data_IF_934766366710
#
_entry.id   IF_934766366710
#
_cell.length_a   1.000
_cell.length_b   1.000
_cell.length_c   1.000
_cell.angle_alpha   90.00
_cell.angle_beta   90.00
_cell.angle_gamma   90.00
#
_symmetry.space_group_name_H-M   'P 1'
#
loop_
_entity.id
_entity.type
_entity.pdbx_description
1 polymer ?
#
# COMPACT_ATOMS: atom_id res chain seq x y z
N UNK A 1 20.56 -5.33 3.18
CA UNK A 1 19.11 -5.82 2.48
C UNK A 1 18.90 -6.25 1.73
N UNK A 2 17.37 -7.05 2.38
CA UNK A 2 17.13 -8.07 0.90
C UNK A 2 15.64 -8.02 1.49
N UNK A 3 15.02 -7.97 0.08
CA UNK A 3 13.68 -8.29 0.13
C UNK A 3 12.75 -8.25 -1.15
N UNK A 4 11.93 -8.44 -1.48
CA UNK A 4 11.01 -8.77 -2.75
C UNK A 4 10.68 -7.19 -3.63
N UNK A 5 10.81 -7.59 -4.61
CA UNK A 5 10.30 -6.32 -5.60
C UNK A 5 8.88 -6.35 -5.15
N UNK A 6 8.40 -5.14 -4.88
CA UNK A 6 6.75 -4.46 -4.86
C UNK A 6 6.52 -4.01 -6.01
N UNK A 7 5.70 -5.26 -6.89
CA UNK A 7 5.52 -4.72 -7.81
C UNK A 7 4.22 -5.54 -8.13
N UNK A 8 2.72 -5.70 -9.12
CA UNK A 8 1.46 -6.24 -8.49
C UNK A 8 1.80 -7.39 -9.38
N UNK A 9 2.62 -7.69 -9.73
CA UNK A 9 3.22 -8.83 -11.09
C UNK A 9 3.52 -10.06 -10.02
N UNK A 10 4.43 -9.89 -9.38
CA UNK A 10 4.99 -10.18 -8.46
C UNK A 10 4.15 -10.62 -6.78
N UNK A 11 3.34 -10.32 -6.60
CA UNK A 11 2.16 -10.48 -5.34
C UNK A 11 1.29 -11.61 -6.01
N UNK A 12 1.25 -12.58 -6.61
CA UNK A 12 0.35 -13.43 -7.34
C UNK A 12 1.66 -15.25 -6.88
N UNK A 13 0.78 -15.70 -6.86
CA UNK A 13 1.54 -17.11 -6.65
C UNK A 13 2.04 -18.17 -7.86
N UNK A 14 1.61 -17.74 -9.02
CA UNK A 14 2.21 -18.46 -10.42
C UNK A 14 3.30 -17.93 -10.41
N UNK A 15 3.97 -19.12 -10.77
CA UNK A 15 5.67 -19.21 -11.93
C UNK A 15 4.94 -18.16 -13.34
N UNK A 16 6.26 -17.71 -13.74
CA UNK A 16 6.05 -17.20 -14.83
C UNK A 16 6.74 -18.59 -16.11
N UNK A 17 5.76 -18.71 -17.39
CA UNK A 17 6.59 -19.89 -18.00
C UNK A 17 7.71 -19.26 -18.18
N UNK A 18 8.14 -20.85 -18.72
CA UNK A 18 9.66 -20.33 -19.48
C UNK A 18 10.13 -19.67 -21.12
N UNK A 19 10.93 -19.40 -21.72
CA UNK A 19 10.96 -18.87 -22.75
C UNK A 19 10.59 -17.34 -21.98
N UNK A 20 9.88 -17.20 -21.89
CA UNK A 20 9.77 -15.26 -21.71
C UNK A 20 10.67 -14.37 -21.18
N UNK A 21 11.02 -13.23 -21.86
CA UNK A 21 11.90 -12.29 -21.65
C UNK A 21 11.63 -11.47 -20.43
N UNK A 22 12.14 -11.28 -19.30
CA UNK A 22 11.69 -10.38 -18.50
C UNK A 22 12.55 -8.74 -18.03
N UNK A 23 11.87 -7.88 -18.35
CA UNK A 23 12.82 -6.22 -18.11
C UNK A 23 12.49 -5.85 -17.00
N UNK A 24 13.45 -6.05 -15.95
CA UNK A 24 13.28 -5.30 -14.65
C UNK A 24 13.98 -3.95 -14.60
N UNK A 25 13.37 -2.81 -14.34
CA UNK A 25 14.08 -1.17 -14.66
C UNK A 25 13.96 -0.75 -12.90
N UNK A 26 14.61 -0.59 -11.97
CA UNK A 26 14.87 -0.22 -11.11
C UNK A 26 15.39 1.25 -10.98
N UNK A 27 14.49 2.47 -10.23
CA UNK A 27 14.62 3.74 -10.70
C UNK A 27 15.03 4.10 -9.15
N UNK A 28 15.85 4.77 -8.74
CA UNK A 28 16.34 5.17 -7.30
C UNK A 28 15.79 6.22 -7.06
N UNK A 29 14.81 6.74 -5.98
CA UNK A 29 14.56 7.68 -5.50
C UNK A 29 15.16 8.94 -5.02
N UNK A 30 15.15 9.89 -4.76
CA UNK A 30 15.92 11.11 -4.71
C UNK A 30 16.15 10.63 -3.33
N UNK A 31 17.78 11.49 -3.26
CA UNK A 31 18.38 11.39 -1.23
C UNK A 31 17.15 11.52 -0.65
N UNK A 32 16.74 13.20 -0.72
CA UNK A 32 16.12 13.98 0.04
C UNK A 32 14.79 13.10 0.57
N UNK A 33 14.50 12.25 -0.37
CA UNK A 33 12.98 11.36 -0.12
C UNK A 33 13.56 10.09 0.47
N UNK A 34 14.50 9.63 0.64
CA UNK A 34 15.06 8.05 1.03
C UNK A 34 15.71 8.59 2.08
N UNK A 35 16.22 9.53 2.26
CA UNK A 35 17.17 10.10 3.78
C UNK A 35 16.55 10.79 4.44
N UNK A 36 16.29 10.78 6.06
CA UNK A 36 16.39 11.34 7.14
C UNK A 36 17.62 11.72 7.98
N UNK A 37 17.32 13.39 7.83
CA UNK A 37 19.17 13.63 8.69
C UNK A 37 19.47 15.02 8.14
N UNK A 38 20.61 15.41 7.97
CA UNK A 38 21.57 16.62 7.25
C UNK A 38 21.74 16.23 6.10
N UNK A 39 21.50 17.42 5.13
CA UNK A 39 21.63 17.52 3.98
C UNK A 39 23.23 17.21 3.36
N UNK A 40 23.37 16.72 2.34
CA UNK A 40 24.67 16.95 1.66
C UNK A 40 25.42 15.29 2.00
N UNK A 41 24.55 14.36 2.23
CA UNK A 41 24.59 12.77 2.52
C UNK A 41 23.33 12.59 0.82
N UNK A 42 24.15 11.13 0.63
CA UNK A 42 23.63 10.54 -0.68
C UNK A 42 23.81 9.16 -0.54
N UNK A 43 22.54 8.42 -1.15
CA UNK A 43 22.82 7.09 -1.37
C UNK A 43 23.40 6.49 -2.42
N UNK A 44 24.47 5.95 -1.98
CA UNK A 44 25.06 4.87 -3.04
C UNK A 44 25.18 3.54 -2.92
N UNK A 45 24.51 2.27 -4.23
CA UNK A 45 24.53 1.15 -4.37
C UNK A 45 25.76 1.02 -4.94
N UNK A 46 26.33 0.11 -3.99
CA UNK A 46 27.54 -0.40 -4.48
C UNK A 46 27.65 -1.86 -5.05
N UNK A 47 26.91 -3.12 -4.28
CA UNK A 47 26.05 -4.14 -4.93
C UNK A 47 24.55 -4.32 -5.03
N UNK A 48 23.94 -4.77 -6.22
CA UNK A 48 23.16 -5.32 -5.90
C UNK A 48 22.40 -6.46 -6.81
N UNK A 49 21.81 -7.36 -6.61
CA UNK A 49 21.86 -8.55 -6.98
C UNK A 49 20.03 -8.91 -6.91
N UNK A 50 20.07 -9.65 -7.98
CA UNK A 50 18.45 -10.47 -7.67
C UNK A 50 18.81 -11.87 -8.13
N UNK A 51 17.70 -12.35 -6.73
CA UNK A 51 17.81 -13.85 -6.85
C UNK A 51 16.19 -14.31 -7.34
N UNK A 52 16.55 -14.97 -8.00
CA UNK A 52 15.08 -16.06 -8.88
C UNK A 52 14.85 -17.09 -8.63
N UNK A 53 14.03 -17.81 -7.95
CA UNK A 53 13.50 -18.74 -7.75
C UNK A 53 13.37 -19.72 -9.35
N UNK A 54 14.21 -20.66 -9.96
CA UNK A 54 13.64 -21.55 -10.61
C UNK A 54 13.15 -22.77 -10.37
N UNK A 55 12.07 -22.96 -11.09
CA UNK A 55 11.50 -24.57 -11.12
C UNK A 55 11.37 -25.24 -12.07
N UNK A 56 12.16 -26.47 -11.62
CA UNK A 56 11.96 -27.99 -12.67
C UNK A 56 10.57 -28.37 -12.55
N UNK A 57 9.85 -28.32 -13.75
CA UNK A 57 8.33 -29.11 -13.85
C UNK A 57 8.24 -30.32 -14.66
N UNK A 58 7.65 -31.34 -13.94
CA UNK A 58 7.82 -32.44 -15.10
C UNK A 58 7.42 -32.50 -16.53
N UNK A 59 8.06 -33.41 -17.25
CA UNK A 59 7.99 -32.56 -19.15
C UNK A 59 6.51 -32.98 -19.02
N UNK A 60 5.86 -33.93 -18.89
CA UNK A 60 4.16 -33.91 -19.15
C UNK A 60 3.84 -32.58 -19.27
N UNK A 61 3.97 -31.80 -18.02
CA UNK A 61 3.54 -30.40 -17.52
C UNK A 61 3.54 -29.43 -18.47
N UNK A 62 5.15 -29.72 -18.85
CA UNK A 62 5.46 -28.56 -20.00
C UNK A 62 4.76 -28.55 -21.70
N UNK A 63 4.64 -30.28 -22.09
CA UNK A 63 3.80 -30.54 -23.31
C UNK A 63 2.07 -29.82 -23.25
N UNK A 64 1.94 -30.31 -21.92
CA UNK A 64 0.09 -29.63 -21.73
C UNK A 64 0.19 -27.99 -21.50
N UNK A 65 1.46 -27.03 -21.30
CA UNK A 65 1.05 -25.80 -20.60
C UNK A 65 1.36 -25.56 -22.63
N UNK A 66 2.39 -26.06 -23.60
CA UNK A 66 2.59 -25.75 -24.69
C UNK A 66 1.28 -25.92 -25.72
N UNK A 67 0.65 -26.62 -25.46
CA UNK A 67 -0.91 -27.39 -26.38
C UNK A 67 -1.98 -26.42 -25.73
N UNK A 68 -1.69 -26.00 -24.58
CA UNK A 68 -2.62 -25.06 -23.71
C UNK A 68 -2.39 -23.31 -24.81
N UNK A 69 -1.25 -23.21 -24.99
CA UNK A 69 -0.66 -21.63 -25.13
C UNK A 69 -1.20 -21.62 -26.89
N UNK A 70 -1.11 -23.47 -27.92
CA UNK A 70 -1.34 -22.95 -28.69
C UNK A 70 -2.98 -22.28 -29.35
N UNK A 71 -3.64 -22.87 -28.02
CA UNK A 71 -5.34 -22.45 -28.01
C UNK A 71 -5.79 -20.73 -26.90
N UNK A 72 -4.66 -21.06 -26.15
CA UNK A 72 -5.21 -19.51 -25.33
C UNK A 72 -4.12 -19.10 -24.66
N UNK A 73 -3.88 -17.63 -24.76
CA UNK A 73 -3.10 -16.78 -23.63
C UNK A 73 -2.61 -17.60 -22.12
N UNK A 74 -1.91 -17.38 -21.81
CA UNK A 74 -1.53 -17.61 -20.05
C UNK A 74 -1.84 -16.07 -19.49
N UNK A 75 -2.51 -16.17 -18.16
CA UNK A 75 -3.42 -15.52 -17.79
C UNK A 75 -2.56 -15.27 -16.17
N UNK A 76 -2.27 -14.39 -16.01
CA UNK A 76 -1.86 -13.59 -14.77
C UNK A 76 -2.49 -12.60 -13.93
N UNK A 77 -3.14 -12.83 -12.54
CA UNK A 77 -4.24 -12.26 -12.02
C UNK A 77 -3.46 -11.41 -11.31
N UNK A 78 -3.45 -10.07 -11.44
CA UNK A 78 -2.79 -9.22 -10.43
C UNK A 78 -3.81 -8.16 -9.76
N UNK A 79 -3.04 -8.05 -8.30
CA UNK A 79 -4.17 -7.16 -7.46
C UNK A 79 -3.47 -5.97 -7.81
N UNK A 80 -4.37 -4.79 -7.99
CA UNK A 80 -3.35 -3.15 -8.50
C UNK A 80 -3.65 -2.56 -7.16
N UNK A 81 -2.13 -2.20 -7.06
CA UNK A 81 -2.07 -0.81 -5.90
C UNK A 81 -2.57 0.15 -6.83
N UNK A 82 -3.36 1.13 -6.70
CA UNK A 82 -3.43 2.66 -7.30
C UNK A 82 -3.00 3.73 -5.76
N UNK A 83 -2.41 4.68 -6.07
CA UNK A 83 -2.13 5.95 -5.25
C UNK A 83 -2.79 6.92 -5.94
N UNK A 84 -3.63 7.46 -4.93
CA UNK A 84 -4.06 8.82 -5.13
C UNK A 84 -3.56 9.78 -4.45
N UNK A 85 -3.41 11.04 -4.57
CA UNK A 85 -3.15 12.59 -4.20
C UNK A 85 -3.79 13.69 -3.80
N UNK A 86 -3.98 14.06 -3.01
CA UNK A 86 -4.97 15.19 -3.14
C UNK A 86 -3.94 16.52 -1.65
N UNK A 87 -3.98 17.76 -2.18
CA UNK A 87 -3.39 18.54 -1.69
C UNK A 87 -4.83 19.32 -0.93
N UNK A 88 -4.49 19.23 0.79
CA UNK A 88 -5.26 20.13 1.66
C UNK A 88 -4.88 20.99 1.96
N UNK A 89 -5.41 22.53 1.80
CA UNK A 89 -4.64 23.68 2.04
C UNK A 89 -4.45 23.93 3.72
N UNK A 90 -3.48 24.81 3.77
CA UNK A 90 -3.54 25.14 5.40
C UNK A 90 -5.18 25.83 5.96
N UNK A 91 -5.78 25.24 6.95
CA UNK A 91 -6.98 26.06 7.93
C UNK A 91 -8.18 25.72 6.95
N UNK A 92 -8.09 24.58 6.14
CA UNK A 92 -9.31 24.08 5.83
C UNK A 92 -9.75 22.87 7.17
N UNK A 93 -10.94 22.82 7.68
CA UNK A 93 -11.50 22.15 8.69
C UNK A 93 -12.11 20.99 7.72
N UNK A 94 -12.77 20.83 6.57
CA UNK A 94 -13.11 19.70 6.38
C UNK A 94 -12.54 19.50 4.40
N UNK A 95 -12.54 18.07 4.16
CA UNK A 95 -12.11 17.97 2.83
C UNK A 95 -12.99 16.55 2.10
N UNK A 96 -13.74 16.87 1.21
CA UNK A 96 -14.73 15.72 0.82
C UNK A 96 -14.09 15.53 -0.67
N UNK A 97 -14.14 14.20 -1.26
CA UNK A 97 -13.74 14.19 -2.62
C UNK A 97 -14.23 13.41 -2.94
N UNK A 98 -15.38 13.05 -4.21
CA UNK A 98 -16.18 12.33 -4.83
C UNK A 98 -15.59 11.66 -5.71
N UNK A 99 -16.24 10.52 -6.68
CA UNK A 99 -15.13 9.71 -6.95
C UNK A 99 -14.23 9.45 -7.31
N UNK A 100 -13.33 9.17 -5.84
CA UNK A 100 -12.07 8.94 -5.85
C UNK A 100 -11.93 7.82 -6.84
N UNK A 101 -12.32 6.60 -7.50
CA UNK A 101 -11.69 5.72 -8.37
C UNK A 101 -13.21 5.94 -9.17
N UNK A 102 -12.49 5.59 -10.29
CA UNK A 102 -13.39 5.89 -11.51
C UNK A 102 -13.78 4.24 -12.15
N UNK A 103 -14.38 3.41 -12.71
CA UNK A 103 -14.28 1.70 -13.06
C UNK A 103 -14.50 1.39 -11.86
N UNK A 104 -13.51 0.40 -12.08
CA UNK A 104 -13.06 -0.62 -10.83
C UNK A 104 -13.18 -0.36 -9.47
N UNK A 105 -13.74 -0.41 -8.99
CA UNK A 105 -13.93 -0.45 -7.21
C UNK A 105 -12.83 -1.00 -6.59
N UNK A 106 -11.95 -0.25 -5.59
CA UNK A 106 -10.87 -0.73 -5.05
C UNK A 106 -11.23 -1.83 -4.30
N UNK A 107 -10.72 -3.08 -3.27
CA UNK A 107 -11.02 -3.84 -2.44
C UNK A 107 -10.89 -3.77 -1.14
N UNK A 108 -9.61 -2.66 -0.67
CA UNK A 108 -9.54 -2.20 0.02
C UNK A 108 -8.98 -0.61 -0.21
N UNK A 109 -9.23 -0.12 0.74
CA UNK A 109 -8.59 1.76 0.72
C UNK A 109 -7.66 1.64 1.93
N UNK A 110 -6.30 2.38 2.02
CA UNK A 110 -5.78 3.06 2.66
C UNK A 110 -5.83 4.70 2.47
N UNK A 111 -5.87 5.17 4.29
CA UNK A 111 -5.99 6.95 4.01
C UNK A 111 -5.34 7.31 5.01
N UNK A 112 -4.69 8.27 4.55
CA UNK A 112 -3.17 9.07 4.89
C UNK A 112 -2.87 9.93 4.84
N UNK A 113 -2.38 10.75 5.61
CA UNK A 113 -2.19 12.38 5.46
C UNK A 113 -0.48 12.63 6.27
N UNK A 114 -0.11 13.17 4.95
CA UNK A 114 1.50 13.54 5.18
C UNK A 114 2.13 14.86 4.97
N UNK A 115 2.99 15.68 5.76
CA UNK A 115 3.22 16.91 5.35
C UNK A 115 3.81 17.30 3.84
N UNK A 116 3.13 18.40 3.11
CA UNK A 116 3.73 18.75 2.34
C UNK A 116 5.23 18.90 1.56
N UNK A 117 5.62 19.25 2.84
CA UNK A 117 7.42 19.60 2.51
C UNK A 117 8.06 17.64 2.72
N UNK A 118 7.40 16.88 3.41
CA UNK A 118 7.87 15.82 3.40
C UNK A 118 7.23 14.76 1.89
N UNK A 119 6.17 15.27 1.98
CA UNK A 119 5.62 14.27 0.71
C UNK A 119 6.40 14.87 -0.34
N UNK A 120 7.33 15.86 -0.67
CA UNK A 120 8.12 16.14 -1.83
C UNK A 120 9.55 15.94 -1.74
N UNK A 121 9.68 15.21 -0.54
CA UNK A 121 11.15 15.06 -0.14
C UNK A 121 11.61 15.86 0.99
N UNK A 122 12.02 16.19 2.09
CA UNK A 122 12.68 16.92 2.87
C UNK A 122 13.64 16.28 3.59
N UNK A 123 14.68 16.31 4.01
CA UNK A 123 16.41 15.30 4.58
C UNK A 123 15.71 16.06 6.21
N UNK A 124 15.41 16.81 6.76
CA UNK A 124 14.84 16.99 7.69
C UNK A 124 13.00 16.46 8.49
N UNK A 125 12.45 15.81 7.19
CA UNK A 125 11.27 14.81 8.01
C UNK A 125 10.73 13.71 6.91
N UNK A 126 9.91 12.82 7.01
CA UNK A 126 9.80 11.53 6.19
C UNK A 126 8.84 11.30 5.67
N UNK A 127 9.20 10.65 4.43
CA UNK A 127 7.48 10.94 4.13
C UNK A 127 6.44 9.81 4.10
N UNK A 128 6.77 8.90 4.87
CA UNK A 128 6.85 7.96 5.62
C UNK A 128 6.00 7.97 6.92
N UNK A 129 6.19 9.31 7.53
CA UNK A 129 5.52 9.83 8.87
C UNK A 129 4.14 10.22 8.38
N UNK A 130 2.88 9.57 8.93
CA UNK A 130 1.56 9.63 8.60
C UNK A 130 1.37 10.38 9.59
N UNK A 131 1.08 11.93 9.80
CA UNK A 131 0.68 12.21 11.01
C UNK A 131 -1.30 12.47 11.09
N UNK A 132 -1.90 12.44 11.93
CA UNK A 132 -3.48 12.38 12.38
C UNK A 132 -3.59 13.70 12.65
N UNK A 133 -3.31 15.00 12.25
CA UNK A 133 -3.16 16.42 12.07
C UNK A 133 -4.43 16.85 12.92
N UNK A 134 -5.04 16.30 13.95
CA UNK A 134 -5.89 16.58 14.93
C UNK A 134 -7.43 16.36 14.16
N UNK A 135 -7.09 15.33 12.82
CA UNK A 135 -8.20 14.44 12.44
C UNK A 135 -9.19 14.22 13.75
N UNK A 136 -10.67 14.92 13.29
CA UNK A 136 -11.70 14.43 14.48
C UNK A 136 -12.65 13.36 13.69
N UNK A 137 -12.94 13.23 12.42
CA UNK A 137 -13.80 12.72 11.67
C UNK A 137 -13.34 12.12 10.54
N UNK A 138 -13.52 11.35 10.18
CA UNK A 138 -13.25 10.57 8.44
C UNK A 138 -14.60 9.70 8.51
N UNK A 139 -15.13 9.72 6.98
CA UNK A 139 -16.34 8.94 6.26
C UNK A 139 -15.07 8.65 5.24
N UNK A 140 -15.51 6.98 4.63
CA UNK A 140 -15.82 6.59 3.59
C UNK A 140 -17.04 5.95 3.14
N UNK A 141 -17.27 6.08 1.80
CA UNK A 141 -18.81 5.39 1.05
C UNK A 141 -17.90 5.48 0.11
N UNK A 142 -19.48 3.97 -0.42
CA UNK A 142 -19.05 3.44 -1.12
C UNK A 142 -20.79 3.11 -1.73
N UNK A 143 -20.84 3.72 -2.99
CA UNK A 143 -22.35 4.11 -3.53
C UNK A 143 -23.50 4.53 -2.71
N UNK A 144 -23.20 5.74 -1.65
CA UNK A 144 -23.87 6.41 -0.88
C UNK A 144 -23.81 5.54 0.54
N UNK A 145 -23.37 4.71 0.85
CA UNK A 145 -23.53 3.70 2.19
C UNK A 145 -22.17 3.93 2.79
N UNK A 146 -22.17 4.37 3.77
CA UNK A 146 -20.65 4.30 4.99
C UNK A 146 -20.04 3.30 4.97
N UNK A 147 -18.69 3.16 5.08
CA UNK A 147 -18.03 2.13 5.21
C UNK A 147 -16.78 2.75 6.40
N UNK A 148 -17.01 2.16 7.25
CA UNK A 148 -17.99 1.21 7.97
C UNK A 148 -19.14 2.14 8.32
N UNK A 149 -20.41 1.13 8.33
CA UNK A 149 -21.84 1.47 8.74
C UNK A 149 -21.72 3.02 9.63
N UNK A 150 -21.13 2.99 10.63
CA UNK A 150 -20.34 4.26 11.85
C UNK A 150 -19.31 4.87 10.81
N UNK A 151 -19.35 5.78 10.18
CA UNK A 151 -17.74 6.98 10.17
C UNK A 151 -17.18 7.19 11.38
N UNK A 152 -15.49 7.26 11.45
CA UNK A 152 -14.95 7.02 12.62
C UNK A 152 -14.97 8.38 12.74
N UNK A 153 -15.31 8.62 14.60
CA UNK A 153 -14.92 10.04 15.70
C UNK A 153 -13.83 9.86 16.03
N UNK A 154 -12.85 10.33 16.11
CA UNK A 154 -11.48 10.77 16.81
C UNK A 154 -11.06 11.92 18.00
N UNK A 155 -10.89 11.44 18.97
CA UNK A 155 -9.81 12.75 19.63
C UNK A 155 -9.03 11.96 20.41
N UNK A 156 -7.58 12.35 19.42
CA UNK A 156 -6.22 11.92 20.08
C UNK A 156 -5.59 12.85 21.27
N UNK A 157 -5.90 13.40 21.77
CA UNK A 157 -6.10 13.90 22.88
C UNK A 157 -6.55 13.49 24.09
N UNK A 158 -7.53 12.82 24.04
CA UNK A 158 -8.25 11.32 24.81
C UNK A 158 -8.23 10.12 24.50
N UNK A 159 -7.28 9.83 24.11
CA UNK A 159 -6.97 8.69 23.41
C UNK A 159 -7.91 7.70 22.48
N UNK A 160 -9.01 8.57 22.36
CA UNK A 160 -10.54 8.27 21.30
C UNK A 160 -10.36 7.88 19.94
N UNK A 161 -9.21 6.62 19.65
CA UNK A 161 -8.61 6.84 18.01
C UNK A 161 -8.48 4.98 17.87
N UNK A 162 -9.21 4.31 19.02
CA UNK A 162 -9.00 2.57 18.58
C UNK A 162 -10.04 2.13 17.78
N UNK A 163 -10.85 2.39 17.47
CA UNK A 163 -11.83 2.18 16.70
C UNK A 163 -10.69 2.56 14.87
N UNK A 164 -9.97 3.16 14.95
CA UNK A 164 -9.16 3.90 13.71
C UNK A 164 -8.13 2.96 13.91
N UNK A 165 -7.46 2.47 14.86
CA UNK A 165 -6.25 1.66 14.93
C UNK A 165 -6.46 0.54 14.44
N UNK A 166 -8.00 0.02 14.96
CA UNK A 166 -8.22 -1.63 14.52
C UNK A 166 -8.77 -1.98 13.33
N UNK A 167 -8.91 -0.50 12.39
CA UNK A 167 -9.45 -0.68 11.08
C UNK A 167 -8.11 -1.33 10.12
N UNK A 168 -6.78 -0.88 10.70
CA UNK A 168 -5.56 -1.08 9.85
C UNK A 168 -5.30 -2.57 10.05
N UNK A 169 -5.80 -3.29 10.75
CA UNK A 169 -5.76 -5.43 11.52
C UNK A 169 -7.07 -5.71 10.46
N UNK A 170 -8.33 -4.65 10.03
CA UNK A 170 -9.43 -5.30 8.84
C UNK A 170 -9.38 -4.92 7.61
N UNK A 171 -8.23 -3.77 7.88
CA UNK A 171 -7.67 -3.62 5.95
C UNK A 171 -6.34 -4.47 5.71
N UNK A 172 -5.50 -5.09 6.72
CA UNK A 172 -4.50 -5.13 6.28
C UNK A 172 -4.87 -7.60 6.47
N UNK A 173 -6.09 -7.65 6.29
CA UNK A 173 -6.93 -9.08 6.89
C UNK A 173 -6.08 -9.58 7.88
N UNK A 174 -5.46 -9.06 8.55
CA UNK A 174 -4.67 -9.29 10.53
C UNK A 174 -5.74 -9.47 11.23
N UNK A 175 -7.23 -9.26 11.47
CA UNK A 175 -7.59 -9.16 12.47
C UNK A 175 -8.07 -10.74 12.88
N UNK A 176 -8.06 -10.98 13.93
CA UNK A 176 -8.11 -12.43 15.04
C UNK A 176 -7.02 -13.28 14.17
N UNK A 177 -5.78 -12.66 13.67
CA UNK A 177 -4.74 -13.43 13.03
C UNK A 177 -3.87 -13.66 13.91
N UNK A 178 -3.09 -14.39 14.38
CA UNK A 178 -1.43 -14.74 15.30
C UNK A 178 -0.67 -13.53 15.19
N UNK A 179 -0.69 -12.72 14.12
CA UNK A 179 0.05 -11.69 13.33
C UNK A 179 -0.22 -10.30 13.70
N UNK A 180 0.46 -9.70 14.23
CA UNK A 180 0.47 -8.22 14.62
C UNK A 180 0.69 -7.06 13.41
N UNK A 181 0.36 -5.76 13.51
CA UNK A 181 1.08 -4.90 11.94
C UNK A 181 2.36 -4.19 11.80
N UNK A 182 3.26 -4.87 13.06
CA UNK A 182 4.07 -4.06 13.46
C UNK A 182 4.15 -2.54 13.33
N UNK A 183 3.20 -2.29 13.94
CA UNK A 183 2.31 -0.54 14.44
C UNK A 183 2.00 -0.91 15.91
N UNK A 184 2.72 0.11 16.73
CA UNK A 184 2.06 -0.40 18.22
C UNK A 184 0.81 0.90 17.97
N UNK A 185 0.08 0.56 19.45
CA UNK A 185 -1.43 1.88 19.62
C UNK A 185 -0.44 2.92 20.19
N UNK A 186 0.91 2.97 20.75
CA UNK A 186 1.56 4.41 20.54
C UNK A 186 2.19 5.19 19.36
N UNK A 187 2.51 4.19 18.72
CA UNK A 187 3.62 4.45 17.35
C UNK A 187 2.14 4.92 16.38
N UNK A 188 0.84 4.09 16.53
CA UNK A 188 -0.13 4.88 15.86
C UNK A 188 -0.34 6.15 16.02
N UNK A 189 -0.42 6.24 17.24
CA UNK A 189 -0.81 8.16 17.64
C UNK A 189 0.03 9.13 16.84
N UNK A 190 1.05 8.59 17.00
CA UNK A 190 2.51 9.43 17.24
C UNK A 190 2.97 10.03 15.45
N UNK A 191 2.81 8.86 14.63
CA UNK A 191 3.39 8.65 13.07
C UNK A 191 3.30 8.11 11.65
N UNK A 192 2.22 7.24 12.67
CA UNK A 192 2.33 6.16 11.65
C UNK A 192 0.12 6.07 11.62
N UNK A 193 -0.50 6.97 12.04
CA UNK A 193 -1.77 6.75 11.70
C UNK A 193 -2.36 7.26 10.49
N UNK A 194 -2.67 6.06 10.06
CA UNK A 194 -3.36 5.38 8.80
C UNK A 194 -5.03 4.40 9.04
N UNK A 195 -5.44 4.43 8.21
CA UNK A 195 -6.78 4.22 7.99
C UNK A 195 -7.18 3.35 7.34
N UNK A 196 -7.78 1.98 7.24
CA UNK A 196 -7.67 0.43 6.56
C UNK A 196 -8.93 0.60 6.35
N UNK A 197 -9.63 0.79 5.12
CA UNK A 197 -11.28 0.22 5.21
C UNK A 197 -11.01 -0.82 3.89
N UNK A 198 -11.98 -2.38 4.30
CA UNK A 198 -11.95 -3.36 3.75
C UNK A 198 -13.39 -2.91 2.62
N UNK A 199 -13.55 -3.00 1.50
CA UNK A 199 -14.89 -2.65 0.78
C UNK A 199 -15.21 -3.69 -0.12
N UNK A 200 -14.32 -4.80 0.37
CA UNK A 200 -14.76 -6.20 -0.68
C UNK A 200 -16.55 -6.36 -0.34
N UNK A 201 -17.30 -6.97 -1.03
CA UNK A 201 -18.43 -7.41 -0.65
C UNK A 201 -18.85 -8.06 0.77
N UNK A 202 -19.52 -8.51 1.55
CA UNK A 202 -20.07 -9.31 2.43
C UNK A 202 -20.50 -10.33 1.89
N UNK A 203 -20.08 -11.31 1.88
CA UNK A 203 -20.69 -13.21 1.50
C UNK A 203 -22.49 -13.04 1.96
#
# INVERSE_FOLDING_TARGET
>A
MIGCIHSDLFHQDRLLLNLVDLKIKLIRSKPEFCLQGSEGFKVVLDHVSLFIRKVRVNPGVILGHAKALEKTSAKYPINRVLCKVYSIPKGSMSFIQDNIFSGQKPKKLFVGCVDNEAFHGAFSKSSYEFKHFNLNFIGVYVDGQPVPHNPLELDFSKDQYIRAYQTLFVGTDRMGQDRGIFISRKEYKDSNTLFGFNLSPDL
#
